data_IF_579657948435
#
_entry.id   IF_579657948435
#
_cell.length_a   1.000
_cell.length_b   1.000
_cell.length_c   1.000
_cell.angle_alpha   90.00
_cell.angle_beta   90.00
_cell.angle_gamma   90.00
#
_symmetry.space_group_name_H-M   'P 1'
#
loop_
_entity.id
_entity.type
_entity.pdbx_description
1 polymer ?
#
# COMPACT_ATOMS: atom_id res chain seq x y z
N UNK A 1 -33.14 -74.98 -47.35
CA UNK A 1 -32.40 -73.52 -48.04
C UNK A 1 -33.28 -72.17 -47.70
N UNK A 2 -34.78 -72.48 -47.39
CA UNK A 2 -35.47 -71.24 -47.09
C UNK A 2 -35.44 -70.33 -45.57
N UNK A 3 -34.71 -71.61 -44.91
CA UNK A 3 -34.90 -71.21 -43.11
C UNK A 3 -33.50 -69.75 -43.09
N UNK A 4 -32.39 -69.96 -43.96
CA UNK A 4 -31.10 -69.02 -43.80
C UNK A 4 -31.49 -67.90 -44.29
N UNK A 5 -32.15 -67.38 -45.35
CA UNK A 5 -32.30 -66.50 -45.59
C UNK A 5 -33.35 -65.39 -44.78
N UNK A 6 -34.13 -66.07 -43.69
CA UNK A 6 -34.78 -65.61 -43.05
C UNK A 6 -33.77 -65.12 -41.82
N UNK A 7 -33.06 -65.79 -41.12
CA UNK A 7 -32.06 -65.33 -40.29
C UNK A 7 -30.89 -63.94 -40.19
N UNK A 8 -30.57 -64.03 -42.05
CA UNK A 8 -29.88 -63.26 -42.39
C UNK A 8 -30.65 -61.53 -42.69
N UNK A 9 -31.38 -61.71 -42.96
CA UNK A 9 -32.62 -60.46 -42.78
C UNK A 9 -33.16 -60.03 -41.68
N UNK A 10 -32.73 -60.89 -40.54
CA UNK A 10 -33.02 -60.29 -39.22
C UNK A 10 -31.63 -59.67 -38.43
N UNK A 11 -30.62 -60.37 -39.19
CA UNK A 11 -28.97 -59.71 -38.55
C UNK A 11 -29.46 -58.34 -39.27
N UNK A 12 -29.47 -57.77 -40.20
CA UNK A 12 -29.43 -56.90 -41.23
C UNK A 12 -30.31 -55.88 -40.10
N UNK A 13 -31.55 -56.18 -40.23
CA UNK A 13 -32.29 -55.31 -39.53
C UNK A 13 -32.07 -54.92 -38.28
N UNK A 14 -31.12 -55.64 -37.59
CA UNK A 14 -30.53 -55.69 -36.14
C UNK A 14 -29.53 -54.85 -36.23
N UNK A 15 -28.84 -55.02 -37.23
CA UNK A 15 -27.68 -54.17 -37.07
C UNK A 15 -28.08 -52.43 -37.61
N UNK A 16 -29.06 -52.32 -38.72
CA UNK A 16 -29.58 -50.82 -38.91
C UNK A 16 -30.24 -50.34 -37.70
N UNK A 17 -30.85 -50.97 -37.21
CA UNK A 17 -31.28 -50.50 -35.98
C UNK A 17 -30.43 -49.99 -35.13
N UNK A 18 -29.54 -50.72 -34.42
CA UNK A 18 -28.02 -50.18 -33.90
C UNK A 18 -27.86 -49.22 -34.30
N UNK A 19 -27.20 -48.79 -35.40
CA UNK A 19 -26.23 -48.30 -36.45
C UNK A 19 -27.20 -46.39 -36.31
N UNK A 20 -28.65 -46.84 -36.88
CA UNK A 20 -29.82 -45.77 -36.22
C UNK A 20 -29.62 -45.00 -34.98
N UNK A 21 -29.53 -46.16 -33.69
CA UNK A 21 -29.27 -45.62 -32.66
C UNK A 21 -27.93 -45.04 -32.29
N UNK A 22 -27.25 -45.23 -32.74
CA UNK A 22 -25.36 -44.66 -32.35
C UNK A 22 -25.63 -42.93 -33.14
N UNK A 23 -26.20 -42.81 -34.43
CA UNK A 23 -26.61 -41.67 -35.22
C UNK A 23 -27.13 -40.56 -34.47
N UNK A 24 -28.41 -41.17 -33.54
CA UNK A 24 -29.57 -40.51 -33.30
C UNK A 24 -29.08 -40.19 -31.64
N UNK A 25 -27.84 -41.28 -30.73
CA UNK A 25 -27.16 -40.52 -29.87
C UNK A 25 -26.02 -39.63 -29.99
N UNK A 26 -25.37 -39.54 -31.11
CA UNK A 26 -24.79 -38.84 -31.77
C UNK A 26 -24.96 -37.81 -31.78
N UNK A 27 -26.24 -37.16 -32.52
CA UNK A 27 -26.57 -35.83 -32.52
C UNK A 27 -27.38 -35.51 -32.12
N UNK A 28 -27.87 -36.49 -30.27
CA UNK A 28 -28.14 -35.40 -29.29
C UNK A 28 -27.64 -34.89 -28.23
N UNK A 29 -26.04 -35.77 -28.56
CA UNK A 29 -24.39 -35.43 -27.65
C UNK A 29 -23.70 -34.41 -28.11
N UNK A 30 -23.66 -34.68 -29.49
CA UNK A 30 -23.30 -33.08 -30.06
C UNK A 30 -23.28 -31.79 -29.44
N UNK A 31 -24.59 -31.78 -30.02
CA UNK A 31 -24.75 -30.03 -29.23
C UNK A 31 -24.51 -29.80 -28.21
N UNK A 32 -24.95 -30.73 -27.11
CA UNK A 32 -24.21 -30.53 -25.59
C UNK A 32 -23.04 -30.15 -25.49
N UNK A 33 -22.32 -31.05 -26.28
CA UNK A 33 -20.58 -30.94 -25.94
C UNK A 33 -20.26 -29.47 -27.06
N UNK A 34 -21.13 -28.86 -27.41
CA UNK A 34 -21.06 -27.94 -28.27
C UNK A 34 -21.53 -26.59 -27.42
N UNK A 35 -22.41 -26.65 -27.03
CA UNK A 35 -22.83 -25.61 -26.00
C UNK A 35 -22.02 -25.54 -24.84
N UNK A 36 -21.66 -26.66 -24.52
CA UNK A 36 -20.73 -26.49 -22.92
C UNK A 36 -19.22 -26.17 -23.20
N UNK A 37 -18.63 -26.18 -24.23
CA UNK A 37 -17.55 -25.44 -25.39
C UNK A 37 -17.53 -23.94 -25.50
N UNK A 38 -19.33 -23.67 -26.19
CA UNK A 38 -19.47 -22.55 -25.96
C UNK A 38 -19.13 -21.47 -24.53
N UNK A 39 -19.96 -22.10 -23.78
CA UNK A 39 -20.05 -21.43 -22.87
C UNK A 39 -19.00 -21.43 -21.93
N UNK A 40 -18.39 -22.42 -21.72
CA UNK A 40 -16.55 -22.15 -21.43
C UNK A 40 -15.63 -20.88 -21.74
N UNK A 41 -16.15 -20.85 -22.96
CA UNK A 41 -15.07 -20.29 -23.93
C UNK A 41 -15.63 -18.55 -23.27
N UNK A 42 -16.75 -18.51 -23.52
CA UNK A 42 -17.42 -17.43 -22.82
C UNK A 42 -17.15 -16.66 -21.25
N UNK A 43 -17.29 -17.99 -20.77
CA UNK A 43 -16.65 -17.09 -19.32
C UNK A 43 -14.71 -16.77 -19.02
N UNK A 44 -14.04 -18.02 -20.06
CA UNK A 44 -12.93 -17.79 -20.33
C UNK A 44 -12.81 -15.87 -21.18
N UNK A 45 -13.22 -15.73 -22.22
CA UNK A 45 -13.33 -14.27 -22.39
C UNK A 45 -14.02 -13.57 -21.51
N UNK A 46 -14.87 -13.42 -20.44
CA UNK A 46 -15.20 -12.53 -19.33
C UNK A 46 -14.27 -12.32 -18.43
N UNK A 47 -14.02 -13.23 -18.18
CA UNK A 47 -12.33 -13.62 -17.09
C UNK A 47 -11.41 -12.68 -17.51
N UNK A 48 -10.81 -12.51 -18.74
CA UNK A 48 -9.17 -12.18 -19.45
C UNK A 48 -10.05 -11.07 -19.52
N UNK A 49 -11.56 -10.26 -20.15
CA UNK A 49 -11.67 -8.73 -19.68
C UNK A 49 -11.93 -7.83 -18.60
N UNK A 50 -12.17 -9.32 -17.66
CA UNK A 50 -12.17 -8.37 -16.42
C UNK A 50 -10.47 -8.33 -16.03
N UNK A 51 -9.76 -9.18 -16.28
CA UNK A 51 -8.24 -9.40 -16.02
C UNK A 51 -8.10 -7.99 -16.70
N UNK A 52 -8.38 -7.77 -18.25
CA UNK A 52 -7.28 -6.64 -18.23
C UNK A 52 -8.14 -4.96 -18.30
N UNK A 53 -9.06 -4.77 -18.08
CA UNK A 53 -9.73 -3.86 -17.44
C UNK A 53 -9.15 -3.93 -16.15
N UNK A 54 -8.89 -4.35 -14.62
CA UNK A 54 -8.03 -4.29 -13.87
C UNK A 54 -6.31 -4.13 -14.28
N UNK A 55 -6.22 -4.43 -14.93
CA UNK A 55 -4.75 -4.28 -15.26
C UNK A 55 -4.54 -2.97 -15.73
N UNK A 56 -5.63 -2.41 -16.78
CA UNK A 56 -5.43 -1.10 -17.15
C UNK A 56 -5.69 0.38 -16.42
N UNK A 57 -6.76 -0.21 -15.47
CA UNK A 57 -7.14 0.11 -14.21
C UNK A 57 -5.87 0.92 -13.00
N UNK A 58 -5.20 -0.24 -12.85
CA UNK A 58 -4.20 -0.32 -11.98
C UNK A 58 -3.19 0.15 -12.67
N UNK A 59 -3.29 0.47 -13.78
CA UNK A 59 -1.72 1.19 -14.62
C UNK A 59 -1.44 2.63 -14.63
N UNK A 60 -3.50 2.94 -14.66
CA UNK A 60 -3.25 4.57 -14.84
C UNK A 60 -4.00 4.96 -13.26
N UNK A 61 -4.25 4.03 -12.17
CA UNK A 61 -4.06 4.32 -10.98
C UNK A 61 -3.10 4.67 -9.59
N UNK A 62 -1.68 3.53 -10.49
CA UNK A 62 -0.29 4.13 -10.12
C UNK A 62 0.32 4.69 -10.44
N UNK A 63 -0.13 5.21 -11.67
CA UNK A 63 1.13 6.44 -12.37
C UNK A 63 1.18 7.98 -11.25
N UNK A 64 2.57 8.12 -11.25
CA UNK A 64 3.05 9.21 -9.95
C UNK A 64 2.70 10.63 -10.85
N UNK A 65 2.17 11.35 -10.28
CA UNK A 65 1.61 12.82 -10.76
C UNK A 65 3.01 13.51 -10.68
N UNK A 66 2.81 14.29 -11.50
CA UNK A 66 3.62 15.66 -11.35
C UNK A 66 5.34 15.63 -11.11
N UNK A 67 5.83 16.25 -9.66
CA UNK A 67 7.61 16.45 -9.19
C UNK A 67 7.22 14.61 -9.15
N UNK A 68 6.73 13.81 -8.66
CA UNK A 68 7.09 12.28 -8.30
C UNK A 68 7.57 11.68 -9.30
N UNK A 69 7.18 11.95 -10.70
CA UNK A 69 7.43 11.46 -11.90
C UNK A 69 8.90 11.58 -12.30
N UNK A 70 9.03 13.08 -11.94
CA UNK A 70 10.59 13.80 -12.28
C UNK A 70 11.65 13.11 -11.06
N UNK A 71 10.88 12.83 -9.87
CA UNK A 71 12.03 11.96 -8.83
C UNK A 71 12.11 10.53 -9.08
N UNK A 72 11.18 9.95 -9.95
CA UNK A 72 11.23 8.53 -10.17
C UNK A 72 12.47 8.03 -10.63
N UNK A 73 13.68 8.93 -11.55
CA UNK A 73 15.12 8.70 -11.89
C UNK A 73 15.48 8.32 -10.56
N UNK A 74 15.49 9.08 -9.50
CA UNK A 74 16.44 9.23 -8.04
C UNK A 74 15.89 8.15 -7.51
N UNK A 75 14.76 7.72 -7.12
CA UNK A 75 13.81 6.77 -6.56
C UNK A 75 13.51 5.85 -7.60
N UNK A 76 14.28 5.00 -7.96
CA UNK A 76 13.31 3.80 -9.06
C UNK A 76 12.33 2.95 -8.65
N UNK A 77 12.37 2.69 -7.65
CA UNK A 77 11.00 1.69 -6.61
C UNK A 77 10.23 3.22 -6.48
N UNK A 78 10.38 4.00 -6.50
CA UNK A 78 8.72 4.58 -6.34
C UNK A 78 7.82 4.32 -6.47
N UNK A 79 6.60 4.10 -5.79
CA UNK A 79 5.33 3.66 -6.49
C UNK A 79 4.18 4.23 -5.63
N UNK A 80 3.31 4.59 -6.39
CA UNK A 80 2.10 5.24 -5.98
C UNK A 80 1.10 3.87 -5.49
N UNK A 81 0.37 4.16 -4.81
CA UNK A 81 -1.11 3.36 -4.14
C UNK A 81 -2.06 4.09 -3.78
N UNK A 82 -3.43 4.86 -4.04
CA UNK A 82 -4.57 5.16 -4.28
C UNK A 82 -5.51 4.30 -2.68
N UNK A 83 -5.41 5.35 -2.07
CA UNK A 83 -6.45 4.54 -1.08
C UNK A 83 -7.37 5.94 -0.67
N UNK A 84 -8.46 5.59 -0.91
CA UNK A 84 -9.87 6.41 -1.08
C UNK A 84 -9.75 7.08 -1.86
N UNK A 85 -9.48 8.58 -1.44
CA UNK A 85 -9.14 9.86 -2.29
C UNK A 85 -8.08 10.12 -2.04
N UNK A 86 -7.09 9.58 -1.53
CA UNK A 86 -5.44 9.87 -1.11
C UNK A 86 -5.04 9.27 -2.05
N UNK A 87 -3.38 9.94 -2.48
CA UNK A 87 -2.32 8.91 -3.08
C UNK A 87 -1.13 8.88 -1.93
N UNK A 88 -0.73 7.45 -1.67
CA UNK A 88 0.26 7.15 -0.91
C UNK A 88 1.56 6.74 -1.65
N UNK A 89 2.59 7.71 -1.66
CA UNK A 89 3.95 7.24 -2.48
C UNK A 89 4.97 7.06 -1.41
N UNK A 90 5.54 6.01 -2.53
CA UNK A 90 6.34 5.28 -1.38
C UNK A 90 7.93 4.21 -2.09
N UNK A 91 8.95 4.77 -2.15
CA UNK A 91 10.22 4.22 -2.67
C UNK A 91 11.06 3.89 -1.34
N UNK A 92 12.50 3.74 -1.93
CA UNK A 92 14.05 3.15 -0.88
C UNK A 92 14.98 4.70 -1.25
N UNK A 93 15.38 5.20 -0.14
CA UNK A 93 16.68 5.81 -0.35
C UNK A 93 17.85 5.86 0.37
N UNK A 94 18.92 5.32 -0.17
CA UNK A 94 20.16 4.12 0.18
C UNK A 94 19.57 2.95 1.11
N UNK A 95 18.71 2.07 0.99
CA UNK A 95 18.04 0.94 1.91
C UNK A 95 17.23 1.46 2.99
N UNK A 96 16.94 3.03 2.94
CA UNK A 96 15.75 3.30 4.10
C UNK A 96 14.19 3.34 3.51
N UNK A 97 13.51 3.18 3.96
CA UNK A 97 12.04 3.66 3.33
C UNK A 97 11.67 5.01 3.28
N UNK A 98 11.10 5.54 2.62
CA UNK A 98 10.95 6.77 2.28
C UNK A 98 9.17 7.22 1.76
N UNK A 99 8.45 8.19 2.01
CA UNK A 99 6.99 8.03 1.79
C UNK A 99 6.74 9.43 1.44
N UNK A 100 5.89 10.20 0.35
CA UNK A 100 4.98 11.12 0.58
C UNK A 100 3.72 10.77 0.81
N UNK A 101 3.54 11.62 1.40
CA UNK A 101 1.93 11.90 1.93
C UNK A 101 1.16 12.79 0.84
N UNK A 102 0.48 12.97 0.09
CA UNK A 102 -0.27 13.74 -0.84
C UNK A 102 -2.28 13.67 -0.03
N UNK A 103 -2.32 15.09 1.01
CA UNK A 103 -3.75 14.98 1.20
C UNK A 103 -4.20 15.82 -0.50
N UNK A 104 -5.11 14.59 -0.79
CA UNK A 104 -6.19 15.85 -2.05
C UNK A 104 -5.75 14.87 -3.15
N UNK A 105 -6.59 13.89 -3.89
CA UNK A 105 -6.76 13.76 -5.36
C UNK A 105 -8.32 13.56 -5.30
N UNK A 106 -8.85 14.07 -5.47
CA UNK A 106 -10.44 14.25 -5.21
C UNK A 106 -10.50 15.59 -6.20
N UNK A 107 -10.03 15.96 -7.61
CA UNK A 107 -11.17 16.51 -8.41
C UNK A 107 -12.38 15.63 -8.50
N UNK A 108 -13.47 16.29 -8.67
CA UNK A 108 -14.16 15.98 -9.18
C UNK A 108 -14.36 16.37 -10.82
N UNK A 109 -14.61 14.53 -11.64
CA UNK A 109 -15.20 14.43 -12.48
C UNK A 109 -13.96 15.34 -13.66
N UNK A 110 -13.06 15.63 -14.01
CA UNK A 110 -12.60 15.20 -15.63
C UNK A 110 -11.24 16.70 -15.47
N UNK A 111 -11.16 17.46 -13.71
CA UNK A 111 -10.09 18.24 -14.26
C UNK A 111 -8.98 18.05 -12.76
N UNK A 112 -7.90 18.05 -13.51
CA UNK A 112 -6.53 17.85 -12.31
C UNK A 112 -7.06 19.25 -11.54
N UNK A 113 -6.99 19.07 -10.17
CA UNK A 113 -7.09 20.42 -9.74
C UNK A 113 -5.62 21.05 -9.21
N UNK A 114 -5.24 21.87 -9.28
CA UNK A 114 -3.98 22.48 -9.00
C UNK A 114 -3.36 21.66 -7.15
N UNK A 115 -2.21 20.87 -7.45
CA UNK A 115 -1.69 20.21 -6.31
C UNK A 115 -1.06 21.98 -5.51
N UNK A 116 -2.07 21.93 -4.40
CA UNK A 116 -1.24 23.28 -3.70
C UNK A 116 -1.63 23.07 -2.03
N UNK A 117 -0.28 22.77 -1.79
CA UNK A 117 0.18 23.42 -0.38
C UNK A 117 0.70 21.98 0.69
N UNK A 118 0.64 20.35 0.38
CA UNK A 118 0.63 19.86 1.53
C UNK A 118 1.10 17.79 1.15
N UNK A 119 2.42 18.67 0.80
CA UNK A 119 3.39 17.33 0.43
C UNK A 119 4.22 17.60 1.85
N UNK A 120 4.02 16.26 2.06
CA UNK A 120 4.95 15.78 3.49
C UNK A 120 5.62 14.32 3.02
N UNK A 121 7.23 14.89 3.48
CA UNK A 121 8.12 14.04 2.90
C UNK A 121 8.28 13.37 4.38
N UNK A 122 7.76 11.82 4.80
CA UNK A 122 8.04 10.90 5.66
C UNK A 122 9.87 9.66 4.98
N UNK A 123 10.52 9.87 5.96
CA UNK A 123 11.22 9.43 5.89
C UNK A 123 11.68 8.39 6.69
N UNK A 124 11.62 7.00 6.92
CA UNK A 124 11.57 6.19 7.74
C UNK A 124 12.85 6.07 8.12
N UNK A 125 12.97 5.37 9.59
CA UNK A 125 14.23 5.29 10.77
C UNK A 125 14.27 4.28 11.79
N UNK A 126 14.82 3.30 11.52
CA UNK A 126 15.16 2.57 12.73
C UNK A 126 15.64 2.88 13.98
N UNK A 127 14.74 2.99 15.34
CA UNK A 127 14.93 3.34 16.60
C UNK A 127 15.27 2.18 17.20
N UNK A 128 16.36 1.81 18.34
CA UNK A 128 16.27 0.89 19.24
C UNK A 128 16.14 1.52 20.29
N UNK A 129 14.62 0.14 20.68
CA UNK A 129 13.95 0.80 21.80
C UNK A 129 12.42 0.92 21.84
N UNK A 130 12.17 1.05 20.07
CA UNK A 130 10.91 1.34 19.42
C UNK A 130 10.24 0.15 18.68
N UNK A 131 10.81 -0.74 19.17
CA UNK A 131 10.84 -2.28 17.93
C UNK A 131 9.76 -3.10 18.32
N UNK A 132 9.73 -3.03 19.55
CA UNK A 132 8.78 -4.51 20.14
C UNK A 132 7.48 -4.01 20.60
N UNK A 133 7.06 -2.51 21.34
CA UNK A 133 6.09 -1.88 21.41
C UNK A 133 5.14 -1.35 20.69
N UNK A 134 3.90 -1.36 21.04
CA UNK A 134 3.06 0.39 20.08
C UNK A 134 3.67 1.38 20.79
N UNK A 135 3.95 2.64 20.28
CA UNK A 135 4.02 3.93 20.88
C UNK A 135 3.64 4.90 20.01
N UNK A 136 2.64 6.03 20.07
CA UNK A 136 2.66 7.03 19.04
C UNK A 136 2.88 8.18 20.18
N UNK A 137 3.83 8.63 19.45
CA UNK A 137 4.96 10.07 20.20
C UNK A 137 4.73 10.93 18.85
N UNK A 138 5.02 12.27 19.44
CA UNK A 138 4.54 13.29 18.62
C UNK A 138 5.80 14.63 18.77
N UNK A 139 7.06 14.73 18.10
CA UNK A 139 7.97 15.57 19.30
C UNK A 139 7.79 16.86 17.97
N UNK A 140 8.04 18.29 19.01
CA UNK A 140 7.49 19.07 18.59
C UNK A 140 8.94 19.84 18.86
N UNK A 141 9.36 21.13 17.77
CA UNK A 141 9.91 22.05 18.01
C UNK A 141 9.06 23.12 19.03
N UNK A 142 9.91 24.12 19.64
CA UNK A 142 9.12 25.20 20.92
C UNK A 142 8.44 25.93 20.07
N UNK A 143 8.48 26.39 18.40
CA UNK A 143 8.10 27.13 17.85
C UNK A 143 6.76 26.70 16.98
N UNK A 144 6.31 25.09 16.99
CA UNK A 144 5.53 24.75 16.10
C UNK A 144 4.47 23.26 17.59
N UNK A 145 4.34 23.91 18.13
CA UNK A 145 3.76 23.32 18.88
C UNK A 145 1.80 22.97 18.98
N UNK A 146 1.51 21.97 18.68
CA UNK A 146 0.29 21.92 18.41
C UNK A 146 -0.78 22.39 19.44
N UNK A 147 -1.86 23.44 19.32
CA UNK A 147 -2.65 23.74 20.06
C UNK A 147 -3.11 22.23 20.96
N UNK A 148 -3.60 23.10 21.99
CA UNK A 148 -4.03 21.90 23.64
C UNK A 148 -5.07 21.44 23.20
N UNK A 149 -5.45 20.20 22.30
CA UNK A 149 -6.33 20.14 21.74
C UNK A 149 -6.93 18.54 21.42
N UNK A 150 -8.20 18.12 22.00
CA UNK A 150 -8.27 16.16 22.00
C UNK A 150 -7.86 15.64 21.15
N UNK A 151 -6.82 14.53 21.85
CA UNK A 151 -6.47 13.29 21.50
C UNK A 151 -4.82 12.91 21.67
N UNK A 152 -3.91 14.02 22.46
CA UNK A 152 -2.66 13.89 22.66
C UNK A 152 -2.53 14.49 24.19
N UNK A 153 -1.90 13.67 24.76
CA UNK A 153 -1.21 13.91 26.11
C UNK A 153 0.49 14.45 26.37
N UNK A 154 0.33 15.56 26.90
CA UNK A 154 1.87 16.36 26.59
C UNK A 154 2.42 15.49 28.08
N UNK A 155 3.82 14.94 27.62
CA UNK A 155 4.49 13.96 28.41
C UNK A 155 5.64 14.96 29.30
N UNK A 156 6.41 15.82 28.37
CA UNK A 156 7.62 16.68 29.11
C UNK A 156 7.44 17.62 27.69
N UNK A 157 7.91 19.40 28.01
CA UNK A 157 7.98 19.92 26.59
C UNK A 157 8.80 19.47 25.25
N UNK A 158 7.72 20.11 24.69
CA UNK A 158 8.37 18.98 23.11
C UNK A 158 7.37 17.70 22.86
N UNK A 159 6.86 16.99 24.03
CA UNK A 159 6.52 15.57 23.72
C UNK A 159 5.17 15.59 23.93
N UNK A 160 4.63 14.54 22.92
CA UNK A 160 3.18 14.47 23.29
C UNK A 160 2.66 13.13 22.57
N UNK A 161 2.07 12.30 23.46
CA UNK A 161 1.62 11.21 23.39
C UNK A 161 0.10 11.07 22.71
N UNK A 162 0.03 10.63 21.16
CA UNK A 162 -1.08 9.67 20.87
C UNK A 162 -1.77 8.97 21.20
N UNK A 163 -3.69 8.92 21.25
CA UNK A 163 -4.38 7.80 21.73
C UNK A 163 -4.30 6.48 20.56
N UNK A 164 -3.51 5.17 20.81
CA UNK A 164 -3.86 4.07 20.01
C UNK A 164 -5.04 3.29 20.52
N UNK A 165 -5.47 2.67 19.08
CA UNK A 165 -6.61 1.54 19.40
C UNK A 165 -6.36 0.26 20.03
N UNK A 166 -7.03 -0.09 20.78
CA UNK A 166 -6.39 -1.06 21.50
C UNK A 166 -5.12 -1.07 22.54
N UNK A 167 -4.74 -0.28 22.97
CA UNK A 167 -3.80 0.22 23.83
C UNK A 167 -3.90 0.47 25.03
N UNK A 168 -3.46 0.71 25.81
CA UNK A 168 -3.79 1.65 27.01
C UNK A 168 -3.17 2.75 27.02
N UNK A 169 -3.56 3.70 27.58
CA UNK A 169 -2.31 5.02 28.09
C UNK A 169 -1.40 4.91 28.50
N UNK A 170 -1.86 4.18 29.88
CA UNK A 170 -0.70 3.54 30.75
C UNK A 170 0.31 2.84 30.29
N UNK A 171 0.34 2.08 29.22
CA UNK A 171 1.46 1.47 29.01
C UNK A 171 1.94 2.43 27.85
N UNK A 172 1.72 3.06 26.81
CA UNK A 172 1.97 3.90 25.75
C UNK A 172 2.91 5.02 26.63
N UNK A 173 2.24 5.30 28.27
CA UNK A 173 3.54 6.06 29.05
C UNK A 173 4.35 5.47 29.43
N UNK A 174 4.18 4.25 30.06
CA UNK A 174 5.54 3.29 30.55
C UNK A 174 6.65 3.36 29.06
N UNK A 175 5.75 3.16 28.27
CA UNK A 175 6.58 2.93 27.14
C UNK A 175 7.83 4.39 26.80
N UNK A 176 6.91 5.43 26.62
CA UNK A 176 7.81 6.59 26.82
C UNK A 176 8.93 6.77 27.96
N UNK A 177 8.56 6.74 29.14
CA UNK A 177 9.14 6.41 30.11
C UNK A 177 10.47 5.37 29.84
N UNK A 178 10.48 4.43 29.83
CA UNK A 178 11.33 3.78 29.10
C UNK A 178 12.44 4.34 27.75
N UNK A 179 12.01 5.23 27.27
CA UNK A 179 13.27 5.72 26.54
C UNK A 179 14.36 6.26 26.99
N UNK A 180 15.03 5.71 26.72
CA UNK A 180 16.60 6.52 27.40
C UNK A 180 16.89 7.95 27.81
N UNK A 181 16.92 8.75 27.98
CA UNK A 181 17.29 9.88 28.08
C UNK A 181 18.26 10.54 26.66
N UNK A 182 19.32 9.98 26.54
CA UNK A 182 19.92 10.13 25.06
C UNK A 182 19.26 10.21 24.06
N UNK A 183 18.07 9.17 23.77
CA UNK A 183 16.88 8.64 22.54
C UNK A 183 15.93 10.08 22.81
N UNK A 184 15.37 10.28 23.81
CA UNK A 184 14.87 11.70 24.05
C UNK A 184 15.19 12.73 23.97
N UNK A 185 16.60 13.09 23.76
CA UNK A 185 17.88 14.79 23.83
C UNK A 185 17.76 14.22 22.01
N UNK A 186 18.21 13.13 21.48
CA UNK A 186 18.05 13.25 20.04
C UNK A 186 16.69 13.72 19.24
N UNK A 187 15.27 12.91 20.24
CA UNK A 187 14.15 13.19 19.16
C UNK A 187 13.99 14.73 19.53
N UNK A 188 14.07 15.57 20.48
CA UNK A 188 14.24 17.00 20.08
C UNK A 188 15.09 17.51 19.21
N UNK A 189 16.47 17.42 18.95
CA UNK A 189 16.87 17.57 18.26
C UNK A 189 16.63 17.63 16.67
N UNK A 190 15.86 16.57 16.49
CA UNK A 190 15.07 16.17 15.23
C UNK A 190 14.50 16.89 14.82
N UNK A 191 13.42 17.21 15.90
CA UNK A 191 12.52 18.19 15.52
C UNK A 191 12.59 19.31 15.11
N UNK A 192 13.73 19.79 16.03
CA UNK A 192 14.25 21.01 15.75
C UNK A 192 15.05 20.91 13.73
N UNK A 193 15.87 19.78 13.98
CA UNK A 193 16.30 19.94 12.46
C UNK A 193 15.33 19.66 11.20
N UNK A 194 14.21 18.87 11.15
CA UNK A 194 13.61 18.64 9.93
C UNK A 194 12.32 19.54 9.99
N UNK A 195 12.13 20.88 10.25
CA UNK A 195 11.81 21.35 10.30
C UNK A 195 10.29 21.94 11.33
N UNK A 196 10.39 20.98 12.39
CA UNK A 196 9.20 21.43 13.72
C UNK A 196 8.71 20.79 14.67
N UNK A 197 8.64 19.33 13.61
CA UNK A 197 7.91 17.93 14.00
C UNK A 197 8.85 16.75 13.35
N UNK A 198 8.89 15.56 14.63
CA UNK A 198 8.87 14.24 13.60
C UNK A 198 8.14 13.29 14.78
N UNK A 199 7.55 12.03 14.37
CA UNK A 199 6.23 11.03 14.90
C UNK A 199 7.06 10.04 14.87
N UNK A 200 6.71 9.24 15.93
CA UNK A 200 6.87 7.85 16.13
C UNK A 200 5.31 7.33 15.93
N UNK A 201 5.22 6.58 14.77
CA UNK A 201 3.63 6.07 15.30
C UNK A 201 3.54 4.47 14.20
N UNK A 202 2.95 3.19 15.19
CA UNK A 202 3.04 2.16 14.38
C UNK A 202 1.23 2.12 13.64
N UNK A 203 0.60 3.44 13.87
CA UNK A 203 -0.91 3.10 13.46
C UNK A 203 -1.35 3.91 12.87
N UNK A 204 -0.67 5.04 12.02
CA UNK A 204 -0.71 6.06 10.76
C UNK A 204 -1.74 5.33 9.98
N UNK A 205 -0.68 4.75 9.25
CA UNK A 205 -0.97 3.72 8.05
C UNK A 205 -1.98 2.69 8.63
N UNK A 206 -1.65 1.87 9.30
CA UNK A 206 -2.24 0.96 9.82
C UNK A 206 -4.37 1.66 10.14
N UNK A 207 -4.17 2.94 11.05
CA UNK A 207 -5.53 3.30 10.68
C UNK A 207 -6.19 4.20 9.54
N UNK A 208 -5.13 4.54 8.80
CA UNK A 208 -5.87 5.29 7.50
C UNK A 208 -6.22 4.64 6.59
N UNK A 209 -4.67 3.32 6.24
CA UNK A 209 -5.51 2.89 4.97
C UNK A 209 -5.94 1.45 5.46
N UNK A 210 -5.55 0.84 6.91
CA UNK A 210 -5.52 -0.66 7.03
C UNK A 210 -4.59 -1.36 6.83
N UNK A 211 -4.22 -2.04 7.80
CA UNK A 211 -2.80 -3.31 7.99
C UNK A 211 -2.60 -4.02 6.57
N UNK A 212 -3.48 -4.24 5.72
CA UNK A 212 -3.29 -5.24 4.89
C UNK A 212 -3.15 -4.25 4.02
N UNK A 213 -3.30 -3.03 3.51
CA UNK A 213 -2.60 -1.94 2.72
C UNK A 213 -1.31 -1.54 3.12
N UNK A 214 -1.36 -1.18 4.39
CA UNK A 214 -0.32 -0.79 4.78
C UNK A 214 1.03 -1.91 4.91
N UNK A 215 0.58 -3.20 4.89
CA UNK A 215 1.52 -3.66 4.26
C UNK A 215 1.86 -4.15 2.70
N UNK A 216 0.80 -3.47 2.17
CA UNK A 216 0.99 -3.78 0.69
C UNK A 216 2.15 -2.50 0.24
N UNK A 217 1.81 -1.42 0.25
CA UNK A 217 2.58 -0.11 0.67
C UNK A 217 3.76 -0.87 0.60
N UNK A 218 4.52 -1.29 1.77
CA UNK A 218 5.57 -1.47 2.20
C UNK A 218 6.12 -2.83 2.21
N UNK A 219 5.45 -3.20 0.86
CA UNK A 219 6.07 -4.52 0.30
C UNK A 219 6.30 -5.89 1.00
N UNK A 220 5.55 -6.45 2.22
CA UNK A 220 4.95 -7.16 3.24
C UNK A 220 5.85 -6.71 4.34
N UNK A 221 6.62 -5.99 4.59
CA UNK A 221 7.70 -5.54 5.41
C UNK A 221 6.98 -4.98 6.84
N UNK A 222 6.95 -6.06 7.58
CA UNK A 222 6.29 -5.60 8.87
C UNK A 222 7.04 -5.08 10.01
N UNK A 223 8.00 -5.34 9.73
CA UNK A 223 9.24 -4.60 10.61
C UNK A 223 9.09 -2.83 10.47
N UNK A 224 8.60 -2.30 8.86
CA UNK A 224 8.84 -1.15 9.00
C UNK A 224 7.40 -0.07 9.10
N UNK A 225 6.62 -1.46 9.72
CA UNK A 225 4.91 -0.94 10.50
C UNK A 225 6.16 -0.32 11.48
N UNK A 226 6.58 -0.56 12.65
CA UNK A 226 7.58 -0.12 14.11
C UNK A 226 8.18 0.48 13.93
N UNK A 227 8.92 1.10 12.98
CA UNK A 227 10.22 2.11 12.86
C UNK A 227 9.11 4.21 12.99
N UNK A 228 10.41 4.30 13.32
CA UNK A 228 10.17 6.11 13.02
C UNK A 228 9.80 6.56 12.12
N UNK A 229 9.16 7.57 11.74
CA UNK A 229 8.25 8.42 10.72
C UNK A 229 9.09 9.60 10.81
N UNK A 230 9.95 9.77 10.47
CA UNK A 230 10.39 11.46 10.20
C UNK A 230 9.32 12.17 9.27
N UNK A 231 8.87 13.33 9.98
CA UNK A 231 7.51 13.50 8.97
C UNK A 231 8.47 15.17 9.03
N UNK A 232 8.34 15.55 7.78
CA UNK A 232 9.08 16.99 7.31
C UNK A 232 8.18 17.64 5.81
N UNK A 233 7.74 19.11 6.03
CA UNK A 233 7.19 19.91 5.32
C UNK A 233 7.79 19.59 3.75
N UNK A 234 7.77 19.31 3.03
CA UNK A 234 8.73 20.15 2.01
C UNK A 234 7.97 21.65 1.29
N UNK A 235 8.82 22.66 1.56
CA UNK A 235 8.49 24.07 1.39
C UNK A 235 8.75 24.28 -0.50
N UNK A 236 8.81 23.93 -1.35
CA UNK A 236 8.71 23.41 -2.36
C UNK A 236 7.99 22.18 -3.38
N UNK A 237 7.75 23.25 -4.66
CA UNK A 237 7.22 21.87 -5.57
C UNK A 237 7.81 21.48 -6.53
N UNK A 238 8.80 22.30 -7.17
CA UNK A 238 9.91 21.59 -8.21
C UNK A 238 10.65 20.26 -6.96
N UNK A 239 11.34 19.50 -8.69
CA UNK A 239 12.35 18.61 -8.55
C UNK A 239 13.20 18.85 -7.71
N UNK A 240 13.72 20.17 -7.62
CA UNK A 240 15.32 20.40 -7.10
C UNK A 240 14.95 20.68 -5.62
N UNK A 241 13.64 21.22 -5.16
CA UNK A 241 13.51 21.48 -3.63
C UNK A 241 12.81 20.34 -3.24
N UNK A 242 11.93 19.19 -4.00
CA UNK A 242 11.88 17.99 -3.40
C UNK A 242 13.34 16.91 -2.87
N UNK A 243 14.02 17.30 -3.88
CA UNK A 243 15.38 16.67 -3.82
C UNK A 243 16.49 17.53 -2.81
N UNK A 244 16.60 18.52 -3.03
CA UNK A 244 17.22 19.00 -1.69
C UNK A 244 16.59 18.75 -0.24
N UNK A 245 15.59 18.47 -0.10
CA UNK A 245 14.52 18.16 0.67
C UNK A 245 15.01 16.97 1.09
N UNK A 246 14.56 15.44 -0.06
CA UNK A 246 15.31 14.44 0.83
C UNK A 246 16.87 14.60 0.99
N UNK A 247 17.92 15.16 0.46
CA UNK A 247 19.23 15.04 0.87
C UNK A 247 19.48 15.29 2.15
N UNK A 248 18.61 16.48 2.55
CA UNK A 248 18.47 17.31 3.82
C UNK A 248 18.08 16.31 5.16
N UNK A 249 16.85 15.54 4.25
CA UNK A 249 16.64 14.53 5.44
C UNK A 249 17.48 13.39 6.03
N UNK A 250 18.04 13.16 4.42
CA UNK A 250 18.86 11.88 4.57
C UNK A 250 20.03 12.23 5.52
N UNK A 251 20.89 13.45 5.64
CA UNK A 251 21.96 13.94 6.00
C UNK A 251 21.75 14.00 7.72
N UNK A 252 20.39 14.24 7.93
CA UNK A 252 19.65 14.08 9.43
C UNK A 252 19.60 13.24 9.66
N UNK A 253 18.89 12.02 9.50
CA UNK A 253 19.27 10.37 9.39
C UNK A 253 20.30 9.98 9.92
N UNK A 254 20.94 10.22 9.06
CA UNK A 254 22.52 9.27 8.92
C UNK A 254 23.38 10.23 10.44
N UNK A 255 22.86 11.69 10.78
CA UNK A 255 23.72 12.05 11.90
C UNK A 255 22.91 11.37 13.13
N UNK A 256 21.19 11.00 13.30
CA UNK A 256 20.85 10.36 14.17
C UNK A 256 21.46 9.11 14.30
N UNK A 257 21.64 8.20 13.39
CA UNK A 257 21.74 7.15 13.18
C UNK A 257 23.50 6.71 14.35
N UNK A 258 24.30 7.69 13.92
CA UNK A 258 25.68 8.09 14.51
C UNK A 258 25.25 8.34 16.20
N UNK A 259 24.42 8.89 16.45
CA UNK A 259 23.52 9.72 18.24
C UNK A 259 22.83 8.93 19.09
N UNK A 260 22.52 8.14 18.18
CA UNK A 260 20.99 6.74 18.78
C UNK A 260 21.91 5.69 19.48
N UNK A 261 21.80 5.36 20.33
CA UNK A 261 22.54 4.02 21.11
C UNK A 261 22.09 2.61 20.07
N UNK A 262 23.60 2.44 20.14
CA UNK A 262 23.41 0.96 18.86
C UNK A 262 22.81 0.14 19.89
#
# INVERSE_FOLDING_TARGET
>A
MRIRRRKAGRLLLALRDFLDAIVQMTQSVLPIVFLTLLIGLLIAVVFLGVALARRRMDARHNALPGVLADVQDLLPDLRGMHIGSQLYVMGSLDGRKVGFKYVQTAGSAGRPQPEKRNMALLIRMKIRETEHDPLYLSVFSDDAKPDDGEGWTRMEPGFFLGRLSGVSQGDQEAKYRSLSPVTRAALQSLARSSGGHVTICPDWEINLIGRDAALRLLEQDGVALTQLELQSQCAGEDRDSVLRHLRHMEKVVQILEKELPR
#
